data_IF_536931980130
#
_entry.id   IF_536931980130
#
_cell.length_a   1.000
_cell.length_b   1.000
_cell.length_c   1.000
_cell.angle_alpha   90.00
_cell.angle_beta   90.00
_cell.angle_gamma   90.00
#
_symmetry.space_group_name_H-M   'P 1'
#
loop_
_entity.id
_entity.type
_entity.pdbx_description
1 polymer ?
#
# COMPACT_ATOMS: atom_id res chain seq x y z
N UNK A 1 -3.65 11.83 -46.48
CA UNK A 1 -4.45 11.95 -44.16
C UNK A 1 -3.57 11.54 -43.43
N UNK A 2 -2.70 11.68 -43.08
CA UNK A 2 -2.00 11.28 -41.87
C UNK A 2 -2.90 10.97 -40.20
N UNK A 3 -3.59 10.18 -40.05
CA UNK A 3 -4.03 9.68 -38.27
C UNK A 3 -2.87 10.04 -37.61
N UNK A 4 -2.90 11.59 -37.04
CA UNK A 4 -2.04 11.82 -35.89
C UNK A 4 -2.32 11.36 -35.13
N UNK A 5 -2.23 9.99 -34.21
CA UNK A 5 -2.87 10.28 -32.79
C UNK A 5 -2.90 11.36 -31.63
N UNK A 6 -4.04 11.82 -31.19
CA UNK A 6 -4.18 12.77 -30.44
C UNK A 6 -3.07 12.48 -29.18
N UNK A 7 -1.90 13.35 -29.69
CA UNK A 7 -0.78 13.94 -28.50
C UNK A 7 -1.27 14.69 -27.37
N UNK A 8 -2.60 14.95 -27.05
CA UNK A 8 -3.12 15.75 -26.12
C UNK A 8 -3.00 15.11 -24.93
N UNK A 9 -3.26 13.42 -24.69
CA UNK A 9 -3.34 12.58 -23.65
C UNK A 9 -2.00 12.14 -23.01
N UNK A 10 -1.15 12.52 -23.78
CA UNK A 10 0.27 11.45 -23.17
C UNK A 10 0.68 12.76 -22.29
N UNK A 11 1.37 12.05 -20.89
CA UNK A 11 2.24 12.45 -20.10
C UNK A 11 3.50 13.26 -20.60
N UNK A 12 3.32 14.26 -20.21
CA UNK A 12 4.13 15.41 -20.63
C UNK A 12 4.89 15.95 -19.23
N UNK A 13 6.41 16.37 -19.08
CA UNK A 13 6.81 17.09 -18.63
C UNK A 13 6.59 18.38 -17.89
N UNK A 14 6.16 19.04 -19.20
CA UNK A 14 5.31 20.40 -18.99
C UNK A 14 4.04 20.48 -18.90
N UNK A 15 3.07 19.57 -18.58
CA UNK A 15 1.73 19.71 -18.12
C UNK A 15 1.70 20.07 -17.23
N UNK A 16 0.14 20.24 -16.76
CA UNK A 16 -0.23 19.97 -15.62
C UNK A 16 -1.29 18.67 -15.22
N UNK A 17 -1.08 18.27 -14.66
CA UNK A 17 -2.09 17.36 -14.02
C UNK A 17 -2.38 17.15 -12.46
N UNK A 18 -3.30 16.68 -12.48
CA UNK A 18 -3.94 16.27 -10.41
C UNK A 18 -2.84 15.51 -9.86
N UNK A 19 -2.86 15.55 -8.42
CA UNK A 19 -1.89 15.09 -7.74
C UNK A 19 -2.40 13.84 -7.13
N UNK A 20 -1.53 12.66 -7.88
CA UNK A 20 -2.44 11.62 -7.32
C UNK A 20 -2.17 11.07 -6.16
N UNK A 21 -1.84 11.33 -5.27
CA UNK A 21 -1.66 11.30 -3.90
C UNK A 21 -2.36 12.12 -3.16
N UNK A 22 -2.44 13.74 -3.52
CA UNK A 22 -3.51 14.28 -2.43
C UNK A 22 -4.47 14.77 -3.36
N UNK A 23 -4.89 14.63 -4.39
CA UNK A 23 -5.92 14.52 -5.92
C UNK A 23 -7.17 16.14 -5.53
N UNK A 24 -5.99 16.58 -4.46
CA UNK A 24 -6.17 18.36 -4.29
C UNK A 24 -5.53 19.21 -5.31
N UNK A 25 -4.15 19.20 -4.98
CA UNK A 25 -3.10 19.90 -6.44
C UNK A 25 -2.66 19.12 -6.72
N UNK A 26 -2.18 20.25 -7.78
CA UNK A 26 -1.75 20.13 -9.13
C UNK A 26 0.02 19.37 -8.98
N UNK A 27 0.50 18.76 -9.97
CA UNK A 27 1.76 18.08 -10.00
C UNK A 27 2.36 19.23 -11.52
N UNK A 28 3.49 19.27 -11.21
CA UNK A 28 3.93 20.52 -12.29
C UNK A 28 5.59 20.05 -11.92
N UNK A 29 5.76 20.41 -13.69
CA UNK A 29 7.74 20.08 -13.88
C UNK A 29 8.39 21.32 -13.10
N UNK A 30 9.08 20.62 -12.66
CA UNK A 30 10.34 21.26 -11.93
C UNK A 30 11.34 21.90 -12.98
N UNK A 31 11.05 23.39 -13.20
CA UNK A 31 12.24 23.50 -14.59
C UNK A 31 13.76 23.09 -13.85
N UNK A 32 14.64 22.25 -15.08
CA UNK A 32 16.12 22.02 -14.83
C UNK A 32 16.21 20.70 -14.52
N UNK A 33 15.14 20.14 -14.24
CA UNK A 33 14.60 18.51 -13.97
C UNK A 33 13.65 17.93 -14.50
N UNK A 34 14.03 16.72 -14.64
CA UNK A 34 13.37 15.41 -15.61
C UNK A 34 12.35 14.84 -14.14
N UNK A 35 11.32 15.80 -13.50
CA UNK A 35 10.84 15.76 -12.48
C UNK A 35 9.42 16.85 -12.10
N UNK A 36 8.69 16.00 -11.49
CA UNK A 36 6.95 16.72 -11.23
C UNK A 36 7.05 16.85 -10.01
N UNK A 37 6.47 18.00 -9.51
CA UNK A 37 6.38 18.62 -7.81
C UNK A 37 4.90 19.44 -7.55
N UNK A 38 4.23 18.46 -6.50
CA UNK A 38 3.09 18.59 -6.39
C UNK A 38 3.44 19.75 -5.35
N UNK A 39 2.45 21.38 -5.97
CA UNK A 39 2.55 22.31 -5.17
C UNK A 39 1.86 22.15 -3.70
N UNK A 40 1.26 21.18 -3.24
CA UNK A 40 -0.02 21.31 -2.28
C UNK A 40 0.80 20.15 -1.14
N UNK A 41 1.53 19.08 -1.49
CA UNK A 41 1.97 18.30 -0.79
C UNK A 41 3.67 18.28 -1.01
N UNK A 42 4.16 18.72 -1.89
CA UNK A 42 5.69 19.61 -2.13
C UNK A 42 6.48 17.66 -1.96
N UNK A 43 5.53 16.81 -2.68
CA UNK A 43 6.11 15.58 -3.03
C UNK A 43 6.66 15.43 -4.29
N UNK A 44 7.77 15.09 -4.85
CA UNK A 44 8.47 14.72 -5.68
C UNK A 44 8.09 13.40 -6.56
N UNK A 45 7.86 13.46 -7.98
CA UNK A 45 7.76 12.53 -8.70
C UNK A 45 8.63 12.48 -10.00
N UNK A 46 9.26 11.44 -10.41
CA UNK A 46 9.94 11.22 -11.80
C UNK A 46 8.49 10.91 -12.68
N UNK A 47 8.71 10.96 -13.88
CA UNK A 47 7.57 10.87 -14.85
C UNK A 47 8.49 9.63 -15.89
N UNK A 48 8.20 8.72 -16.22
CA UNK A 48 8.90 7.77 -17.13
C UNK A 48 7.88 7.99 -18.60
N UNK A 49 8.12 8.92 -19.43
CA UNK A 49 7.42 9.24 -20.80
C UNK A 49 7.05 8.00 -21.60
N UNK A 50 8.23 7.02 -21.90
CA UNK A 50 8.47 5.83 -22.37
C UNK A 50 7.20 5.08 -21.88
N UNK A 51 7.08 4.80 -20.38
CA UNK A 51 5.64 4.06 -20.48
C UNK A 51 4.80 4.70 -19.52
N UNK A 52 4.28 5.94 -19.84
CA UNK A 52 3.66 6.52 -19.67
C UNK A 52 3.19 6.59 -17.92
N UNK A 53 4.20 6.10 -16.99
CA UNK A 53 3.85 5.90 -15.62
C UNK A 53 4.63 7.45 -14.65
N UNK A 54 4.10 7.61 -13.67
CA UNK A 54 4.35 8.03 -13.03
C UNK A 54 4.79 7.30 -11.65
N UNK A 55 6.23 7.69 -11.21
CA UNK A 55 7.46 6.93 -10.09
C UNK A 55 7.61 7.98 -9.08
N UNK A 56 7.01 7.55 -7.99
CA UNK A 56 7.23 8.52 -6.63
C UNK A 56 8.77 8.45 -6.10
N UNK A 57 9.76 9.17 -6.01
CA UNK A 57 11.07 8.97 -5.69
C UNK A 57 11.40 8.87 -4.27
N UNK A 58 10.63 9.10 -3.51
CA UNK A 58 10.25 9.48 -1.96
C UNK A 58 10.48 8.05 -1.11
N UNK A 59 10.22 7.00 -1.74
CA UNK A 59 10.04 5.21 -1.01
C UNK A 59 10.44 4.53 -1.62
N UNK A 60 11.52 3.34 -1.34
CA UNK A 60 11.37 2.38 -2.04
C UNK A 60 10.79 1.08 -1.21
N UNK A 61 9.42 0.58 -1.66
CA UNK A 61 9.70 0.44 -3.43
C UNK A 61 8.58 2.00 -3.90
N UNK A 62 8.70 2.46 -4.96
CA UNK A 62 8.33 3.38 -5.48
C UNK A 62 7.12 3.46 -5.55
N UNK A 63 5.97 3.81 -5.11
CA UNK A 63 4.72 3.87 -5.67
C UNK A 63 4.57 4.26 -7.11
N UNK A 64 4.28 3.48 -8.04
CA UNK A 64 3.60 3.67 -9.84
C UNK A 64 2.45 4.28 -9.70
N UNK A 65 2.04 5.16 -10.69
CA UNK A 65 0.72 5.37 -11.56
C UNK A 65 0.82 5.49 -12.80
N UNK A 66 -0.24 4.69 -13.69
CA UNK A 66 -0.40 4.74 -14.88
C UNK A 66 -1.41 5.83 -15.36
N UNK A 67 -0.79 6.64 -16.36
CA UNK A 67 -1.57 7.31 -16.93
C UNK A 67 -2.40 7.21 -17.74
N UNK A 68 -3.56 7.26 -18.24
CA UNK A 68 -4.77 7.06 -18.90
C UNK A 68 -5.68 8.02 -20.15
N UNK A 69 -4.62 9.32 -20.31
CA UNK A 69 -5.37 10.30 -20.67
C UNK A 69 -5.61 11.12 -19.82
N UNK A 70 -6.77 10.69 -18.99
CA UNK A 70 -8.02 11.58 -18.16
C UNK A 70 -7.44 11.70 -16.74
N UNK A 71 -7.12 10.36 -16.42
CA UNK A 71 -6.87 10.49 -14.81
C UNK A 71 -5.81 8.89 -14.90
N UNK A 72 -5.18 9.33 -13.35
CA UNK A 72 -4.47 8.35 -12.56
C UNK A 72 -5.27 7.32 -12.72
N UNK A 73 -4.51 6.14 -12.91
CA UNK A 73 -4.83 4.76 -13.38
C UNK A 73 -4.02 3.20 -12.28
N UNK A 74 -4.74 3.31 -11.20
CA UNK A 74 -3.40 2.11 -10.39
C UNK A 74 -2.23 2.79 -9.40
N UNK A 75 -2.69 2.85 -8.19
CA UNK A 75 -1.03 3.00 -7.27
C UNK A 75 -0.79 1.51 -7.31
N UNK A 76 0.14 1.62 -7.69
CA UNK A 76 0.48 0.01 -7.91
C UNK A 76 2.07 0.11 -7.25
N UNK A 77 2.64 0.10 -6.45
CA UNK A 77 3.68 -0.38 -5.71
C UNK A 77 4.46 -1.05 -6.50
N UNK A 78 5.78 -0.54 -7.14
CA UNK A 78 6.45 -1.15 -7.82
C UNK A 78 7.15 -2.25 -6.97
N UNK A 79 6.72 -3.58 -7.19
CA UNK A 79 7.76 -4.39 -6.60
C UNK A 79 6.92 -5.35 -5.32
N UNK A 80 5.88 -4.60 -5.03
CA UNK A 80 4.59 -5.46 -4.05
C UNK A 80 3.02 -5.41 -5.48
N UNK A 81 3.74 -6.72 -5.99
CA UNK A 81 2.40 -7.86 -6.33
C UNK A 81 1.70 -8.11 -5.31
N UNK A 82 0.82 -7.43 -4.88
CA UNK A 82 -0.39 -8.42 -4.13
C UNK A 82 -0.65 -9.20 -4.81
N UNK A 83 0.37 -10.26 -5.32
CA UNK A 83 0.23 -11.60 -5.96
C UNK A 83 -0.80 -12.36 -4.83
N UNK A 84 -1.92 -13.40 -4.87
CA UNK A 84 -2.25 -14.40 -4.21
C UNK A 84 -1.15 -14.94 -3.34
N UNK A 85 0.12 -15.41 -3.98
CA UNK A 85 1.58 -15.51 -2.96
C UNK A 85 1.39 -14.80 -1.78
N UNK A 86 1.41 -13.91 -1.97
CA UNK A 86 1.62 -12.89 -0.79
C UNK A 86 0.14 -13.26 0.34
N UNK A 87 -0.73 -13.43 0.38
CA UNK A 87 -2.12 -13.66 1.19
C UNK A 87 -1.71 -15.19 1.60
N UNK A 88 -1.22 -16.28 0.54
CA UNK A 88 -1.09 -17.74 0.66
C UNK A 88 0.34 -17.09 2.10
N UNK A 89 1.14 -16.60 1.88
CA UNK A 89 2.16 -16.85 2.88
C UNK A 89 1.82 -15.96 4.32
N UNK A 90 0.65 -15.17 4.24
CA UNK A 90 0.09 -14.07 5.37
C UNK A 90 -0.82 -15.18 5.91
N UNK A 91 -1.49 -15.77 5.40
CA UNK A 91 -2.42 -17.09 5.58
C UNK A 91 -1.42 -18.29 6.44
N UNK A 92 -0.78 -18.63 5.31
CA UNK A 92 0.73 -19.93 6.43
C UNK A 92 0.75 -19.33 7.74
N UNK A 93 1.17 -18.15 7.84
CA UNK A 93 1.87 -17.40 8.71
C UNK A 93 1.19 -17.73 10.09
N UNK A 94 -0.21 -17.55 9.78
CA UNK A 94 -1.16 -17.74 10.42
C UNK A 94 -1.77 -19.13 11.63
N UNK A 95 -2.14 -19.47 10.05
CA UNK A 95 -2.84 -21.50 10.11
C UNK A 95 -1.53 -21.82 10.43
N UNK A 96 -0.25 -22.51 9.79
CA UNK A 96 0.52 -22.99 10.45
C UNK A 96 0.82 -23.49 11.92
N UNK A 97 1.54 -22.20 12.86
CA UNK A 97 1.18 -22.24 14.22
C UNK A 97 0.06 -22.80 14.99
N UNK A 98 -0.82 -22.02 14.15
CA UNK A 98 -2.25 -22.71 14.81
C UNK A 98 -2.32 -24.10 14.85
N UNK A 99 -2.63 -24.31 13.51
CA UNK A 99 -2.79 -26.13 13.14
C UNK A 99 -2.01 -26.75 14.19
N UNK A 100 -0.64 -26.73 14.38
CA UNK A 100 0.82 -27.26 14.74
C UNK A 100 0.18 -27.32 16.30
N UNK A 101 -0.07 -26.53 17.35
CA UNK A 101 -0.41 -26.26 18.49
C UNK A 101 -1.80 -26.93 18.80
N UNK A 102 -2.78 -26.75 17.64
CA UNK A 102 -3.80 -27.47 17.94
C UNK A 102 -3.82 -28.72 17.61
N UNK A 103 -3.14 -29.64 16.90
CA UNK A 103 -2.90 -30.96 16.88
C UNK A 103 -1.84 -31.10 18.00
N UNK A 104 -1.19 -30.49 18.23
CA UNK A 104 -0.31 -31.03 19.73
C UNK A 104 -1.57 -31.04 20.80
N UNK A 105 -2.29 -30.56 21.02
CA UNK A 105 -3.62 -30.37 22.15
C UNK A 105 -4.61 -31.30 21.77
N UNK A 106 -4.99 -31.96 20.65
CA UNK A 106 -5.75 -33.03 20.26
C UNK A 106 -5.04 -33.96 20.77
N UNK A 107 -3.89 -34.33 20.16
CA UNK A 107 -3.09 -35.68 20.47
C UNK A 107 -2.68 -35.91 21.70
N UNK A 108 -2.52 -34.96 22.63
CA UNK A 108 -1.77 -34.91 24.07
C UNK A 108 -3.44 -34.18 24.81
N UNK A 109 -4.56 -34.59 24.80
CA UNK A 109 -5.88 -34.75 25.30
C UNK A 109 -4.93 -34.19 27.11
N UNK A 110 -5.63 -33.29 27.49
CA UNK A 110 -5.07 -32.81 28.86
C UNK A 110 -6.84 -34.26 29.67
N UNK A 111 -6.01 -34.42 31.44
CA UNK A 111 -6.47 -34.78 31.36
C UNK A 111 -8.21 -34.02 32.01
N UNK A 112 -9.20 -34.58 32.40
CA UNK A 112 -10.51 -33.91 32.84
C UNK A 112 -10.32 -33.43 34.12
N UNK A 113 -10.34 -32.43 34.70
CA UNK A 113 -10.50 -32.13 36.30
C UNK A 113 -9.08 -31.37 36.56
N UNK A 114 -7.85 -31.14 35.84
CA UNK A 114 -6.93 -30.92 36.22
C UNK A 114 -6.68 -29.51 36.29
N UNK A 115 -6.53 -28.61 37.16
CA UNK A 115 -6.50 -26.91 36.57
C UNK A 115 -5.78 -26.79 35.62
N UNK A 116 -5.07 -27.49 34.86
CA UNK A 116 -4.00 -26.79 34.15
C UNK A 116 -5.06 -27.61 32.28
N UNK A 117 -6.00 -28.21 32.45
CA UNK A 117 -7.11 -28.63 31.18
C UNK A 117 -7.15 -27.56 30.09
N UNK A 118 -7.54 -26.03 30.42
CA UNK A 118 -7.74 -24.97 30.04
C UNK A 118 -6.28 -24.14 28.91
N UNK A 119 -5.14 -24.67 29.37
CA UNK A 119 -3.74 -24.04 29.38
C UNK A 119 -3.95 -24.14 27.69
N UNK A 120 -3.71 -25.80 27.65
CA UNK A 120 -3.88 -26.16 25.76
C UNK A 120 -4.63 -25.04 24.66
N UNK A 121 -6.13 -25.07 24.94
CA UNK A 121 -6.74 -24.01 24.17
C UNK A 121 -6.71 -22.84 24.52
N UNK A 122 -6.15 -21.95 25.77
CA UNK A 122 -5.99 -20.74 25.88
C UNK A 122 -4.82 -20.33 24.77
N UNK A 123 -3.63 -21.33 24.82
CA UNK A 123 -1.98 -21.09 24.25
C UNK A 123 -2.29 -21.12 22.57
N UNK A 124 -3.49 -22.03 21.99
CA UNK A 124 -4.05 -21.91 20.62
C UNK A 124 -3.88 -20.91 20.32
N UNK A 125 -5.32 -20.40 20.83
CA UNK A 125 -6.11 -19.27 20.54
C UNK A 125 -5.11 -17.65 20.30
N UNK A 126 -3.95 -17.77 21.98
CA UNK A 126 -3.31 -16.78 21.77
C UNK A 126 -2.29 -16.76 20.78
N UNK A 127 -1.60 -18.01 20.29
CA UNK A 127 -0.87 -18.09 19.34
C UNK A 127 -1.87 -17.49 17.87
N UNK A 128 -3.10 -17.72 17.67
CA UNK A 128 -3.49 -17.16 16.68
C UNK A 128 -3.59 -15.68 17.28
N UNK A 129 -4.08 -15.14 17.79
CA UNK A 129 -4.44 -13.78 18.04
C UNK A 129 -3.00 -12.80 17.73
N UNK A 130 -1.85 -13.85 18.35
CA UNK A 130 -0.74 -13.04 17.97
C UNK A 130 -0.12 -12.80 16.75
N UNK A 131 -0.38 -14.33 16.03
CA UNK A 131 0.17 -13.73 14.74
C UNK A 131 -0.71 -13.34 13.80
N UNK A 132 -2.10 -12.55 14.25
CA UNK A 132 -2.83 -12.49 13.50
C UNK A 132 -2.46 -10.65 13.54
N UNK A 133 -2.61 -10.27 15.27
CA UNK A 133 -1.80 -9.33 15.16
C UNK A 133 -0.95 -8.32 14.59
N UNK A 134 0.16 -9.14 14.40
CA UNK A 134 1.38 -9.71 13.67
C UNK A 134 0.90 -8.71 12.28
N UNK A 135 0.33 -9.53 11.57
CA UNK A 135 -0.07 -9.41 10.28
C UNK A 135 -1.52 -7.94 10.32
N UNK A 136 -2.13 -7.73 10.62
CA UNK A 136 -2.77 -6.76 11.05
C UNK A 136 -1.98 -5.25 11.37
N UNK A 137 -1.16 -5.56 12.31
CA UNK A 137 -0.05 -4.40 12.35
C UNK A 137 0.92 -3.92 11.25
N UNK A 138 1.18 -5.20 10.47
CA UNK A 138 1.89 -5.15 9.60
C UNK A 138 1.51 -4.20 7.63
N UNK A 139 0.19 -4.64 7.85
CA UNK A 139 -0.95 -3.82 7.27
C UNK A 139 -1.19 -2.75 7.66
N UNK A 140 -1.54 -2.31 8.67
CA UNK A 140 -1.60 -1.12 9.65
C UNK A 140 -0.59 0.06 8.92
N UNK A 141 0.51 -0.47 9.10
CA UNK A 141 2.06 0.58 8.98
C UNK A 141 1.75 0.94 7.50
N UNK A 142 1.88 -0.43 6.28
CA UNK A 142 1.47 -0.46 4.91
C UNK A 142 0.70 0.71 5.00
N UNK A 143 -0.33 0.60 5.28
CA UNK A 143 -2.11 1.37 4.99
C UNK A 143 -1.42 2.79 5.44
N UNK A 144 -1.14 3.26 7.02
CA UNK A 144 -0.66 4.66 7.74
C UNK A 144 -0.28 5.24 6.95
N UNK A 145 0.58 5.32 6.02
CA UNK A 145 1.39 6.17 5.30
C UNK A 145 0.69 6.91 4.00
N UNK A 146 0.05 6.26 3.54
CA UNK A 146 -0.50 6.59 1.98
C UNK A 146 -2.00 7.56 2.78
N UNK A 147 -2.16 6.97 3.90
CA UNK A 147 -3.48 7.71 4.47
C UNK A 147 -3.18 8.79 5.25
N UNK A 148 -2.33 8.81 6.20
CA UNK A 148 -1.60 10.23 6.65
C UNK A 148 -1.01 11.25 6.21
N UNK A 149 -0.89 11.23 4.58
CA UNK A 149 -0.20 12.13 4.29
C UNK A 149 -1.82 12.73 3.10
N UNK A 150 -2.83 11.52 2.92
CA UNK A 150 -3.53 12.01 2.83
C UNK A 150 -4.55 12.74 3.60
N UNK A 151 -4.64 12.90 5.26
CA UNK A 151 -5.32 13.01 6.44
C UNK A 151 -4.70 14.45 6.33
N UNK A 152 -3.41 14.47 6.60
CA UNK A 152 -2.65 15.81 6.60
C UNK A 152 -2.91 16.71 5.52
N UNK A 153 -2.96 16.64 4.84
CA UNK A 153 -3.46 17.44 3.63
C UNK A 153 -4.30 18.16 3.59
N UNK A 154 -5.57 17.04 4.15
CA UNK A 154 -7.35 16.90 4.00
C UNK A 154 -7.47 18.36 5.03
N UNK A 155 -6.65 17.58 6.84
CA UNK A 155 -6.66 18.87 7.55
C UNK A 155 -6.09 19.98 7.23
N UNK A 156 -5.07 20.32 6.69
CA UNK A 156 -4.67 21.98 6.52
C UNK A 156 -5.49 22.49 5.64
N UNK A 157 -5.97 22.14 4.85
CA UNK A 157 -7.15 22.32 3.81
C UNK A 157 -7.98 23.23 4.90
N UNK A 158 -8.88 21.90 6.09
CA UNK A 158 -9.82 22.79 6.53
C UNK A 158 -9.29 23.64 7.86
N UNK A 159 -7.83 23.61 7.94
CA UNK A 159 -7.54 24.65 9.18
C UNK A 159 -7.10 25.97 8.44
N UNK A 160 -7.18 26.03 6.95
CA UNK A 160 -6.79 27.33 6.24
C UNK A 160 -8.10 27.98 5.61
N UNK A 161 -9.36 27.50 6.06
CA UNK A 161 -10.72 27.97 6.07
C UNK A 161 -11.43 28.61 7.25
#
# INVERSE_FOLDING_TARGET
MQYLPDLTNRLHYQGIYPCPICRVGQIQGMPLMDALACEACRHIFVADLEQQLLKMTDRQPPLTWRWNGKNWVGAHLQGVEWGWMTWIFAAAFVILPTTLIGVAAYTFPPTPGSRLAWLPLAWTGLTFLLHFAVIVWLLMEFYQFPLRVYLRTRRRRLLRR
#
